data_IF_478984581563
#
_entry.id   IF_478984581563
#
_cell.length_a   1.000
_cell.length_b   1.000
_cell.length_c   1.000
_cell.angle_alpha   90.00
_cell.angle_beta   90.00
_cell.angle_gamma   90.00
#
_symmetry.space_group_name_H-M   'P 1'
#
loop_
_entity.id
_entity.type
_entity.pdbx_description
1 polymer ?
#
# COMPACT_ATOMS: atom_id res chain seq x y z
N UNK A 1 13.48 -25.98 -43.91
CA UNK A 1 12.25 -25.70 -44.30
C UNK A 1 11.92 -26.11 -42.93
N UNK A 2 12.68 -24.19 -42.05
CA UNK A 2 11.64 -24.11 -41.02
C UNK A 2 12.32 -22.75 -40.62
N UNK A 3 11.52 -21.79 -41.72
CA UNK A 3 11.89 -20.28 -41.13
C UNK A 3 11.21 -19.37 -41.70
N UNK A 4 9.31 -19.94 -41.95
CA UNK A 4 7.95 -19.03 -42.31
C UNK A 4 7.59 -18.92 -41.38
N UNK A 5 7.38 -19.63 -40.11
CA UNK A 5 6.45 -19.49 -39.00
C UNK A 5 6.74 -18.75 -38.00
N UNK A 6 7.83 -17.78 -37.95
CA UNK A 6 8.52 -16.72 -36.75
C UNK A 6 8.46 -15.54 -37.60
N UNK A 7 8.17 -15.37 -38.79
CA UNK A 7 7.69 -13.57 -39.03
C UNK A 7 6.78 -13.54 -39.70
N UNK A 8 5.58 -14.45 -39.46
CA UNK A 8 4.10 -14.42 -39.18
C UNK A 8 3.53 -13.97 -37.69
N UNK A 9 4.24 -14.55 -37.11
CA UNK A 9 3.77 -14.20 -35.30
C UNK A 9 4.62 -12.92 -35.21
N UNK A 10 5.65 -12.33 -35.60
CA UNK A 10 6.22 -11.12 -35.39
C UNK A 10 5.42 -9.61 -35.97
N UNK A 11 4.38 -10.16 -37.20
CA UNK A 11 3.55 -9.38 -38.29
C UNK A 11 2.28 -9.21 -37.31
N UNK A 12 1.98 -10.04 -37.03
CA UNK A 12 0.50 -10.24 -35.82
C UNK A 12 0.44 -9.30 -34.69
N UNK A 13 1.85 -8.85 -34.70
CA UNK A 13 1.87 -8.26 -33.24
C UNK A 13 2.66 -6.83 -33.26
N UNK A 14 2.18 -6.34 -34.37
CA UNK A 14 2.46 -4.94 -34.74
C UNK A 14 1.25 -3.91 -35.33
N UNK A 15 0.31 -4.94 -35.39
CA UNK A 15 -0.98 -4.14 -35.73
C UNK A 15 -2.40 -3.75 -35.42
N UNK A 16 -1.88 -4.06 -33.75
CA UNK A 16 -3.03 -3.98 -32.31
C UNK A 16 -2.68 -2.35 -32.24
N UNK A 17 -3.33 -1.82 -32.84
CA UNK A 17 -3.75 0.11 -32.61
C UNK A 17 -4.29 -0.72 -31.04
N UNK A 18 -4.31 0.39 -29.71
CA UNK A 18 -4.72 0.25 -28.62
C UNK A 18 -6.51 0.13 -28.58
N UNK A 19 -7.27 -0.85 -28.60
CA UNK A 19 -8.90 -1.11 -28.78
C UNK A 19 -8.75 0.00 -27.83
N UNK A 20 -9.68 0.77 -28.21
CA UNK A 20 -10.13 2.44 -27.19
C UNK A 20 -11.54 1.57 -26.93
N UNK A 21 -11.90 1.31 -25.29
CA UNK A 21 -12.53 1.54 -24.70
C UNK A 21 -13.82 2.82 -24.30
N UNK A 22 -14.72 3.01 -25.61
CA UNK A 22 -15.63 3.81 -25.59
C UNK A 22 -16.39 4.09 -24.81
N UNK A 23 -17.00 2.66 -24.14
CA UNK A 23 -17.33 2.36 -22.77
C UNK A 23 -16.86 3.47 -21.24
N UNK A 24 -15.42 2.59 -21.37
CA UNK A 24 -15.15 3.34 -19.99
C UNK A 24 -14.78 4.84 -20.18
N UNK A 25 -14.16 4.95 -21.48
CA UNK A 25 -14.10 6.53 -22.14
C UNK A 25 -15.58 7.79 -21.33
N UNK A 26 -16.44 7.42 -21.94
CA UNK A 26 -17.78 7.69 -21.77
C UNK A 26 -17.97 7.63 -19.90
N UNK A 27 -17.19 7.04 -19.41
CA UNK A 27 -17.19 7.10 -17.71
C UNK A 27 -16.25 8.02 -17.60
N UNK A 28 -15.26 8.40 -17.73
CA UNK A 28 -14.12 9.17 -17.56
C UNK A 28 -14.81 10.43 -17.76
N UNK A 29 -15.33 10.88 -19.10
CA UNK A 29 -15.53 11.91 -19.56
C UNK A 29 -17.29 12.63 -18.32
N UNK A 30 -17.89 11.71 -18.10
CA UNK A 30 -18.80 11.77 -17.20
C UNK A 30 -18.00 12.63 -15.53
N UNK A 31 -16.80 11.72 -15.22
CA UNK A 31 -16.40 12.15 -14.29
C UNK A 31 -15.54 13.61 -14.80
N UNK A 32 -15.07 13.61 -15.56
CA UNK A 32 -14.34 15.03 -16.17
C UNK A 32 -14.78 16.11 -15.92
N UNK A 33 -15.84 16.02 -16.44
CA UNK A 33 -17.67 17.22 -17.09
C UNK A 33 -17.87 17.84 -15.39
N UNK A 34 -17.91 16.48 -14.09
CA UNK A 34 -18.29 17.25 -13.12
C UNK A 34 -17.31 17.56 -12.53
N UNK A 35 -16.03 17.31 -12.54
CA UNK A 35 -14.70 17.24 -11.11
C UNK A 35 -14.11 18.66 -12.60
N UNK A 36 -13.87 18.34 -13.64
CA UNK A 36 -12.75 19.21 -13.96
C UNK A 36 -11.33 18.96 -13.72
N UNK A 37 -10.43 19.93 -13.59
CA UNK A 37 -9.18 19.82 -12.91
C UNK A 37 -8.79 19.05 -11.88
N UNK A 38 -10.08 18.48 -10.85
CA UNK A 38 -9.76 17.71 -9.86
C UNK A 38 -9.41 16.53 -10.52
N UNK A 39 -9.91 15.66 -11.51
CA UNK A 39 -8.84 14.64 -12.22
C UNK A 39 -7.47 14.97 -12.91
N UNK A 40 -6.63 14.01 -11.82
CA UNK A 40 -5.06 14.19 -12.15
C UNK A 40 -4.34 13.41 -12.77
N UNK A 41 -5.57 12.22 -13.26
CA UNK A 41 -4.77 11.07 -13.97
C UNK A 41 -5.97 10.04 -14.11
N UNK A 42 -5.61 9.24 -14.93
CA UNK A 42 -6.86 7.96 -15.48
C UNK A 42 -5.83 7.18 -15.89
N UNK A 43 -6.47 5.80 -16.04
CA UNK A 43 -5.98 4.66 -16.93
C UNK A 43 -6.72 3.77 -17.22
N UNK A 44 -6.94 3.50 -18.90
CA UNK A 44 -8.37 2.76 -19.28
C UNK A 44 -7.73 1.32 -20.12
N UNK A 45 -7.83 0.19 -19.25
CA UNK A 45 -7.41 -1.03 -19.80
C UNK A 45 -8.66 -1.37 -20.55
N UNK A 46 -9.10 -2.10 -21.76
CA UNK A 46 -10.32 -2.42 -22.11
C UNK A 46 -10.72 -3.95 -21.02
N UNK A 47 -12.23 -3.95 -20.99
CA UNK A 47 -12.53 -4.61 -19.86
C UNK A 47 -12.19 -4.64 -18.58
N UNK A 48 -11.23 -3.71 -17.78
CA UNK A 48 -10.93 -3.85 -17.18
C UNK A 48 -11.22 -2.54 -16.10
N UNK A 49 -11.37 -2.56 -14.81
CA UNK A 49 -12.03 -1.36 -13.78
C UNK A 49 -11.27 0.01 -14.70
N UNK A 50 -12.27 0.94 -14.10
CA UNK A 50 -11.82 2.35 -14.84
C UNK A 50 -11.00 2.81 -13.59
N UNK A 51 -9.86 3.39 -13.66
CA UNK A 51 -8.96 4.09 -12.57
C UNK A 51 -9.02 5.95 -12.65
N UNK A 52 -9.54 6.46 -12.03
CA UNK A 52 -9.43 7.83 -11.76
C UNK A 52 -8.87 8.14 -10.46
N UNK A 53 -7.80 9.02 -10.75
CA UNK A 53 -6.63 9.76 -10.04
C UNK A 53 -7.46 11.37 -9.53
N UNK A 54 -7.45 11.65 -8.67
CA UNK A 54 -8.69 12.56 -8.62
C UNK A 54 -7.89 13.75 -6.77
N UNK A 55 -8.12 14.90 -7.39
CA UNK A 55 -7.07 15.81 -6.54
C UNK A 55 -7.65 15.37 -4.54
N UNK A 56 -7.11 15.30 -3.44
CA UNK A 56 -7.52 15.13 -2.30
C UNK A 56 -8.62 16.16 -1.79
N UNK A 57 -8.56 17.35 -2.02
CA UNK A 57 -9.93 18.40 -1.90
C UNK A 57 -11.25 17.82 -2.60
N UNK A 58 -11.51 17.17 -3.77
CA UNK A 58 -12.15 16.73 -4.73
C UNK A 58 -12.62 14.87 -4.11
N UNK A 59 -11.87 14.42 -3.20
CA UNK A 59 -12.24 13.02 -3.06
C UNK A 59 -13.66 12.78 -2.67
N UNK A 60 -14.47 13.70 -1.79
CA UNK A 60 -15.65 13.44 -1.93
C UNK A 60 -16.46 14.00 -3.19
N UNK A 61 -16.30 14.73 -4.05
CA UNK A 61 -17.04 15.06 -4.78
C UNK A 61 -16.81 14.40 -6.07
N UNK A 62 -16.07 13.61 -6.31
CA UNK A 62 -15.71 12.54 -7.13
C UNK A 62 -16.41 11.08 -6.44
N UNK A 63 -16.53 11.18 -5.33
CA UNK A 63 -17.30 9.67 -4.88
C UNK A 63 -18.93 9.89 -5.01
N UNK A 64 -19.15 11.30 -5.27
CA UNK A 64 -20.75 11.69 -5.15
C UNK A 64 -20.71 11.85 -6.48
N UNK A 65 -19.87 12.02 -7.41
CA UNK A 65 -19.96 11.55 -8.74
C UNK A 65 -20.30 10.35 -9.42
N UNK A 66 -19.56 9.84 -9.29
CA UNK A 66 -19.04 7.95 -9.39
C UNK A 66 -20.65 7.61 -8.79
N UNK A 67 -21.41 8.02 -7.84
CA UNK A 67 -22.58 7.31 -7.18
C UNK A 67 -23.81 7.62 -8.10
N UNK A 68 -24.32 9.82 -8.09
CA UNK A 68 -25.16 10.34 -9.04
C UNK A 68 -24.92 9.89 -10.22
N UNK A 69 -23.92 10.20 -11.10
CA UNK A 69 -23.44 10.29 -12.59
C UNK A 69 -23.37 8.90 -12.71
N UNK A 70 -22.40 7.91 -12.84
CA UNK A 70 -22.37 6.62 -13.15
C UNK A 70 -23.15 5.74 -11.97
N UNK A 71 -24.04 5.96 -11.34
CA UNK A 71 -24.88 5.12 -10.43
C UNK A 71 -23.95 4.15 -9.62
N UNK A 72 -23.30 4.26 -9.53
CA UNK A 72 -22.07 3.69 -8.53
C UNK A 72 -22.64 3.71 -7.16
N UNK A 73 -23.75 2.93 -6.99
CA UNK A 73 -24.40 2.39 -5.89
C UNK A 73 -23.84 1.21 -4.71
N UNK A 74 -22.75 0.74 -5.53
CA UNK A 74 -22.33 -0.46 -4.66
C UNK A 74 -21.13 0.04 -4.36
N UNK A 75 -21.37 0.23 -2.90
CA UNK A 75 -19.27 0.50 -2.16
C UNK A 75 -18.78 -0.76 -1.83
N UNK A 76 -17.58 -1.33 -2.49
CA UNK A 76 -17.14 -2.52 -2.59
C UNK A 76 -15.88 -2.53 -1.40
N UNK A 77 -14.94 -1.18 -1.60
CA UNK A 77 -13.34 -1.43 -0.85
C UNK A 77 -13.54 -0.11 -0.66
N UNK A 78 -12.72 0.55 0.48
CA UNK A 78 -11.56 1.63 0.70
C UNK A 78 -10.40 0.93 1.36
N UNK A 79 -9.29 1.30 1.00
CA UNK A 79 -8.53 1.15 1.35
C UNK A 79 -6.81 2.24 1.25
N UNK A 80 -5.85 2.14 1.88
CA UNK A 80 -4.68 2.65 1.72
C UNK A 80 -3.83 2.27 1.78
N UNK A 81 -2.49 2.47 0.37
CA UNK A 81 -1.53 2.05 0.27
C UNK A 81 -0.06 3.05 0.33
N UNK A 82 1.07 2.06 1.04
CA UNK A 82 1.97 2.35 1.04
C UNK A 82 3.16 2.29 0.21
N UNK A 83 3.67 2.95 -0.76
CA UNK A 83 4.27 2.73 -1.66
C UNK A 83 5.98 2.33 -1.55
N UNK A 84 6.60 2.55 -0.02
CA UNK A 84 7.68 2.42 0.41
C UNK A 84 7.87 1.23 0.16
N UNK A 85 9.35 0.97 -0.35
CA UNK A 85 10.03 -0.23 -0.56
C UNK A 85 10.28 -1.00 1.26
N UNK A 86 9.96 -1.81 1.40
CA UNK A 86 10.03 -2.48 2.78
C UNK A 86 11.51 -2.22 3.03
N UNK A 87 11.88 -1.64 4.07
CA UNK A 87 12.71 -1.95 4.60
C UNK A 87 13.67 -3.06 4.97
N UNK A 88 12.91 -4.07 4.95
CA UNK A 88 13.03 -5.36 5.88
C UNK A 88 13.27 -6.75 4.67
N UNK A 89 13.42 -6.06 3.69
CA UNK A 89 13.10 -6.97 2.05
C UNK A 89 11.70 -7.46 2.04
N UNK A 90 11.75 -8.70 1.29
CA UNK A 90 10.28 -9.06 0.39
C UNK A 90 10.46 -10.87 1.13
N UNK A 91 11.53 -11.41 1.88
CA UNK A 91 11.52 -12.46 2.09
C UNK A 91 11.84 -12.87 3.22
N UNK A 92 11.03 -14.18 4.34
CA UNK A 92 10.58 -14.38 5.13
C UNK A 92 12.20 -14.74 5.67
N UNK A 93 12.82 -14.88 5.08
CA UNK A 93 14.59 -15.28 5.26
C UNK A 93 15.46 -14.27 6.30
N UNK A 94 16.01 -14.47 7.31
CA UNK A 94 17.12 -13.94 7.71
C UNK A 94 17.92 -12.63 7.17
N UNK A 95 17.35 -11.30 7.15
CA UNK A 95 18.43 -10.46 7.24
C UNK A 95 19.93 -11.20 7.10
N UNK A 96 20.45 -11.54 7.55
CA UNK A 96 21.87 -12.31 7.68
C UNK A 96 22.35 -13.34 6.35
N UNK A 97 21.12 -13.81 6.01
CA UNK A 97 21.45 -14.91 5.21
C UNK A 97 21.02 -14.26 3.60
N UNK A 98 20.47 -13.19 3.58
CA UNK A 98 20.13 -13.16 2.57
C UNK A 98 21.08 -11.63 1.62
N UNK A 99 21.71 -10.96 2.59
CA UNK A 99 22.42 -10.00 2.35
C UNK A 99 21.64 -8.68 2.31
N UNK A 100 20.60 -8.65 3.13
CA UNK A 100 19.50 -7.22 2.93
C UNK A 100 20.40 -5.72 2.50
N UNK A 101 20.45 -5.40 1.33
CA UNK A 101 20.72 -4.05 0.95
C UNK A 101 19.89 -3.02 1.90
N UNK A 102 20.76 -2.19 2.91
CA UNK A 102 19.96 -1.05 3.84
C UNK A 102 19.33 -0.71 3.55
N UNK A 103 18.15 -0.35 3.85
CA UNK A 103 17.05 0.47 3.17
C UNK A 103 17.40 2.27 2.96
N UNK A 104 17.71 2.32 1.73
CA UNK A 104 18.06 4.22 1.03
C UNK A 104 16.60 4.43 1.30
N UNK A 105 16.50 5.79 2.15
CA UNK A 105 15.21 6.14 2.46
C UNK A 105 15.17 7.08 1.12
N UNK A 106 15.88 7.57 0.25
CA UNK A 106 15.99 8.50 -0.95
C UNK A 106 15.37 7.39 -1.83
N UNK A 107 15.49 5.88 -1.78
CA UNK A 107 14.73 5.37 -3.15
C UNK A 107 13.98 5.92 -3.72
N UNK A 108 13.68 6.20 -4.99
CA UNK A 108 12.18 6.56 -5.75
C UNK A 108 10.75 4.97 -5.61
N UNK A 109 10.05 5.14 -5.09
CA UNK A 109 8.93 4.69 -5.03
C UNK A 109 8.67 4.41 -6.67
N UNK A 110 8.15 3.81 -7.38
CA UNK A 110 6.69 3.69 -8.10
C UNK A 110 5.73 3.24 -7.70
N UNK A 111 4.80 4.31 -7.87
CA UNK A 111 3.23 4.47 -7.68
C UNK A 111 2.36 3.23 -8.93
N UNK A 112 1.53 2.72 -8.38
CA UNK A 112 1.02 1.76 -10.01
C UNK A 112 0.06 2.52 -10.79
N UNK A 113 -0.95 2.18 -11.25
CA UNK A 113 -2.13 2.19 -11.87
C UNK A 113 -2.40 3.95 -11.46
N UNK A 114 -2.32 4.62 -12.93
CA UNK A 114 -3.22 5.90 -12.90
C UNK A 114 -2.29 7.05 -11.84
N UNK A 115 -0.62 6.46 -11.60
CA UNK A 115 0.15 7.31 -11.45
C UNK A 115 0.16 7.51 -9.85
N UNK A 116 1.10 8.60 -9.43
CA UNK A 116 0.91 9.43 -8.05
C UNK A 116 2.44 10.10 -7.48
N UNK A 117 2.06 10.75 -6.41
CA UNK A 117 3.22 11.84 -6.67
C UNK A 117 3.72 11.70 -4.68
N UNK A 118 2.56 10.78 -3.79
CA UNK A 118 3.19 10.66 -2.70
C UNK A 118 3.44 8.94 -2.22
N UNK A 119 3.90 8.94 -1.11
CA UNK A 119 3.98 7.10 -0.47
C UNK A 119 2.54 7.04 -0.17
N UNK A 120 2.15 7.58 0.44
CA UNK A 120 0.65 6.97 0.92
C UNK A 120 -0.51 7.46 -0.21
N UNK A 121 -1.15 6.39 -1.06
CA UNK A 121 -2.30 6.71 -1.67
C UNK A 121 -3.49 6.24 -1.25
N UNK A 122 -4.83 6.96 -1.42
CA UNK A 122 -6.61 6.02 -0.92
C UNK A 122 -6.66 5.68 -1.98
N UNK A 123 -7.42 4.48 -1.64
CA UNK A 123 -8.24 3.46 -3.40
C UNK A 123 -9.41 3.58 -2.62
N UNK A 124 -10.55 3.53 -3.42
CA UNK A 124 -11.84 3.28 -3.36
C UNK A 124 -12.44 2.68 -4.72
N UNK A 125 -13.14 1.61 -4.44
CA UNK A 125 -13.32 0.54 -5.46
C UNK A 125 -14.91 1.06 -5.32
N UNK A 126 -15.84 1.88 -6.79
CA UNK A 126 -17.21 1.65 -6.51
C UNK A 126 -17.98 0.59 -8.19
N UNK A 127 -18.96 0.39 -7.39
CA UNK A 127 -19.85 -0.01 -8.95
C UNK A 127 -21.37 0.43 -9.00
N UNK A 128 -21.61 0.03 -10.46
CA UNK A 128 -23.00 0.07 -10.66
C UNK A 128 -23.23 -1.82 -10.89
N UNK A 129 -23.78 -2.02 -10.07
CA UNK A 129 -23.69 -3.74 -9.68
C UNK A 129 -24.79 -4.02 -10.55
N UNK A 130 -26.22 -2.76 -10.75
CA UNK A 130 -27.57 -3.33 -11.48
C UNK A 130 -26.96 -2.70 -13.39
N UNK A 131 -26.13 -2.30 -13.67
CA UNK A 131 -26.06 -1.62 -14.85
C UNK A 131 -26.91 -0.49 -15.44
N UNK A 132 -26.61 0.33 -15.80
CA UNK A 132 -27.49 1.13 -16.93
C UNK A 132 -27.53 0.92 -18.28
N UNK A 133 -28.37 0.48 -19.35
CA UNK A 133 -28.76 -0.50 -20.16
C UNK A 133 -28.02 -1.46 -20.63
N UNK A 134 -28.05 -2.34 -18.72
CA UNK A 134 -27.27 -3.35 -19.20
C UNK A 134 -25.46 -3.38 -18.78
N UNK A 135 -25.26 -1.96 -18.65
CA UNK A 135 -23.73 -2.25 -18.77
C UNK A 135 -23.68 -1.73 -17.28
N UNK A 136 -22.51 -2.21 -16.58
CA UNK A 136 -21.84 -2.15 -15.37
C UNK A 136 -20.98 -1.24 -15.38
N UNK A 137 -20.52 0.32 -14.61
CA UNK A 137 -19.92 0.84 -14.09
C UNK A 137 -19.04 0.28 -13.44
N UNK A 138 -17.60 0.31 -13.42
CA UNK A 138 -16.80 -0.02 -12.48
C UNK A 138 -16.01 0.82 -12.17
N UNK A 139 -15.49 1.51 -11.20
CA UNK A 139 -14.66 2.30 -11.08
C UNK A 139 -13.51 2.29 -9.56
N UNK A 140 -12.34 2.42 -10.01
CA UNK A 140 -11.34 2.87 -9.01
C UNK A 140 -10.63 3.90 -8.51
N UNK A 141 -11.99 5.13 -7.72
CA UNK A 141 -10.83 5.91 -7.29
C UNK A 141 -9.72 6.23 -6.28
N UNK A 142 -8.66 7.03 -7.13
CA UNK A 142 -7.27 7.11 -6.35
C UNK A 142 -7.18 8.44 -5.87
N UNK A 143 -6.23 8.76 -4.66
CA UNK A 143 -5.82 10.20 -4.50
C UNK A 143 -4.75 9.91 -4.11
N UNK A 144 -3.88 11.37 -3.86
CA UNK A 144 -2.70 11.47 -2.90
C UNK A 144 -3.04 11.71 -1.81
N UNK A 145 -2.19 10.83 -0.52
CA UNK A 145 -2.06 11.90 0.58
C UNK A 145 -0.76 12.00 0.72
N UNK A 146 -0.48 13.34 1.64
CA UNK A 146 0.92 13.97 1.46
C UNK A 146 0.98 13.03 3.14
N UNK A 147 2.65 12.93 2.87
CA UNK A 147 3.04 12.08 4.07
C UNK A 147 3.24 13.39 5.70
N UNK A 148 2.76 14.21 5.58
CA UNK A 148 2.81 14.97 6.77
C UNK A 148 1.50 15.35 7.10
N UNK A 149 0.36 14.86 6.41
CA UNK A 149 -1.01 15.04 6.23
C UNK A 149 -2.11 14.28 5.78
N UNK A 150 -2.12 12.79 6.60
CA UNK A 150 -2.72 11.67 6.06
C UNK A 150 -4.41 11.99 6.28
N UNK A 151 -4.80 13.48 6.40
CA UNK A 151 -6.13 13.54 6.12
C UNK A 151 -6.95 13.84 5.09
N UNK A 152 -8.31 13.04 4.85
CA UNK A 152 -9.08 13.18 4.10
C UNK A 152 -10.47 13.15 4.66
N UNK A 153 -11.69 13.75 3.96
CA UNK A 153 -13.41 13.79 4.19
C UNK A 153 -13.94 12.41 3.79
N UNK A 154 -13.92 11.74 4.98
CA UNK A 154 -15.15 10.52 5.11
C UNK A 154 -16.38 10.67 4.05
N UNK A 155 -16.37 9.35 3.79
CA UNK A 155 -17.21 8.93 2.85
C UNK A 155 -18.41 8.41 3.20
N UNK A 156 -18.57 8.10 4.52
CA UNK A 156 -19.49 7.39 5.47
C UNK A 156 -21.14 8.06 5.15
N UNK A 157 -20.78 9.36 4.72
CA UNK A 157 -22.09 10.34 4.43
C UNK A 157 -22.87 9.35 3.29
N UNK A 158 -21.96 9.00 2.40
CA UNK A 158 -22.22 8.67 0.72
C UNK A 158 -23.00 7.34 0.89
N UNK A 159 -21.69 6.74 1.50
CA UNK A 159 -21.78 4.61 1.40
C UNK A 159 -21.84 4.68 3.26
N UNK A 160 -22.44 4.14 3.72
CA UNK A 160 -22.26 3.50 5.06
C UNK A 160 -21.24 2.34 4.95
N UNK A 161 -21.16 1.13 3.99
CA UNK A 161 -20.12 0.40 4.02
C UNK A 161 -18.58 1.11 4.17
N UNK A 162 -18.33 2.43 4.01
CA UNK A 162 -17.12 3.10 4.42
C UNK A 162 -16.75 3.05 5.72
N UNK A 163 -18.05 3.50 6.74
CA UNK A 163 -17.33 3.31 7.98
C UNK A 163 -16.28 2.08 8.54
N UNK A 164 -16.41 0.96 8.22
CA UNK A 164 -15.63 -0.06 8.90
C UNK A 164 -14.15 -0.03 7.85
N UNK A 165 -14.56 0.21 6.63
CA UNK A 165 -13.34 0.32 5.95
C UNK A 165 -12.13 1.82 6.01
N UNK A 166 -12.89 2.55 6.50
CA UNK A 166 -12.23 4.15 6.87
C UNK A 166 -11.61 3.73 8.21
N UNK A 167 -12.19 3.28 9.47
CA UNK A 167 -11.51 2.66 10.79
C UNK A 167 -10.41 1.73 11.00
N UNK A 168 -10.61 0.85 9.43
CA UNK A 168 -9.29 -0.11 9.11
C UNK A 168 -8.13 0.97 8.85
N UNK A 169 -7.92 2.29 7.32
CA UNK A 169 -7.11 2.73 7.35
C UNK A 169 -6.65 4.05 8.17
N UNK A 170 -7.47 3.87 9.16
CA UNK A 170 -7.14 4.78 9.85
C UNK A 170 -6.48 4.10 10.97
N UNK A 171 -6.72 2.42 11.42
CA UNK A 171 -6.12 1.99 12.53
C UNK A 171 -4.66 0.98 11.62
N UNK A 172 -4.63 0.81 10.39
CA UNK A 172 -3.62 0.00 9.76
C UNK A 172 -2.67 0.92 9.18
N UNK A 173 -2.87 2.75 8.87
CA UNK A 173 -2.01 3.11 8.33
C UNK A 173 -2.18 4.56 8.21
N UNK A 174 -3.04 4.69 9.71
CA UNK A 174 -2.95 6.17 10.41
C UNK A 174 -3.47 7.26 9.22
N UNK A 175 -4.69 6.99 8.32
CA UNK A 175 -4.98 7.96 8.02
C UNK A 175 -6.24 8.65 8.78
N UNK A 176 -6.74 9.74 8.99
CA UNK A 176 -7.60 10.51 9.44
C UNK A 176 -8.75 10.75 8.52
N UNK A 177 -9.98 10.65 8.65
CA UNK A 177 -10.84 11.00 8.06
C UNK A 177 -11.79 11.83 8.78
N UNK A 178 -12.07 13.04 8.39
CA UNK A 178 -12.45 13.83 8.46
C UNK A 178 -13.83 13.79 8.53
N UNK A 179 -15.00 14.13 9.45
CA UNK A 179 -16.43 13.69 9.20
C UNK A 179 -17.05 12.52 9.82
N UNK A 180 -15.86 11.11 9.62
CA UNK A 180 -16.37 9.79 10.15
C UNK A 180 -17.41 10.30 11.61
N UNK A 181 -18.00 9.28 12.04
CA UNK A 181 -18.72 9.39 13.09
C UNK A 181 -18.42 8.72 14.21
N UNK A 182 -17.14 8.46 14.22
CA UNK A 182 -16.66 7.75 15.69
C UNK A 182 -15.23 6.48 14.71
N UNK A 183 -14.12 6.99 15.09
CA UNK A 183 -12.78 6.17 14.72
C UNK A 183 -12.05 5.90 15.90
N UNK A 184 -12.12 4.11 15.82
CA UNK A 184 -12.03 3.40 16.83
C UNK A 184 -11.31 2.13 16.31
N UNK A 185 -10.60 1.25 17.05
CA UNK A 185 -10.29 0.13 16.66
C UNK A 185 -10.93 -0.67 16.33
N UNK A 186 -10.59 -1.65 15.67
CA UNK A 186 -11.33 -2.88 14.98
C UNK A 186 -10.68 -4.14 14.84
N UNK A 187 -9.27 -4.28 14.53
CA UNK A 187 -8.47 -5.41 15.20
C UNK A 187 -7.81 -5.42 15.75
N UNK A 188 -7.02 -4.08 16.39
CA UNK A 188 -5.90 -4.27 17.22
C UNK A 188 -6.67 -3.82 18.47
N UNK A 189 -5.98 -4.51 19.70
CA UNK A 189 -6.13 -4.15 21.31
C UNK A 189 -5.87 -2.44 21.22
N UNK A 190 -6.82 -1.74 22.10
CA UNK A 190 -6.70 0.10 22.43
C UNK A 190 -5.59 0.16 22.49
N UNK A 191 -4.64 -0.25 23.28
CA UNK A 191 -3.40 -0.49 23.89
C UNK A 191 -2.23 -0.17 22.40
N UNK A 192 -2.75 -0.70 21.31
CA UNK A 192 -1.70 -0.92 20.71
C UNK A 192 -0.97 0.22 19.83
N UNK A 193 0.26 0.30 19.91
CA UNK A 193 1.19 1.71 19.32
C UNK A 193 1.50 1.14 18.06
N UNK A 194 1.19 2.36 16.39
CA UNK A 194 1.70 1.96 15.47
C UNK A 194 0.98 1.59 14.47
N UNK A 195 1.12 1.62 13.03
CA UNK A 195 0.38 1.51 12.35
C UNK A 195 0.86 0.29 11.22
N UNK A 196 0.24 -1.09 11.66
CA UNK A 196 1.14 -2.53 11.62
C UNK A 196 1.49 -2.19 9.64
N UNK A 197 0.53 -1.82 8.97
CA UNK A 197 0.25 -1.86 7.52
C UNK A 197 1.18 -1.18 6.19
N UNK A 198 2.16 0.51 7.62
CA UNK A 198 2.99 1.11 6.76
C UNK A 198 4.15 0.10 6.84
N UNK A 199 4.60 0.22 5.97
CA UNK A 199 5.99 -0.37 4.99
C UNK A 199 7.47 -0.43 6.45
N UNK A 200 7.59 1.02 6.78
CA UNK A 200 8.06 1.47 8.16
C UNK A 200 8.31 0.72 9.56
N UNK A 201 6.86 0.29 9.46
CA UNK A 201 6.64 -0.98 10.88
C UNK A 201 7.21 -2.29 10.59
N UNK A 202 8.17 -2.00 12.08
CA UNK A 202 8.77 -3.69 12.17
C UNK A 202 7.84 -4.38 12.63
N UNK A 203 7.67 -5.63 11.77
CA UNK A 203 6.57 -6.95 11.97
C UNK A 203 7.86 -7.86 12.87
N UNK A 204 8.82 -8.04 12.60
CA UNK A 204 9.63 -9.10 12.80
C UNK A 204 10.99 -8.53 14.58
N UNK A 205 10.19 -7.22 14.69
CA UNK A 205 11.23 -6.32 15.98
C UNK A 205 11.32 -7.15 16.92
N UNK A 206 11.61 -8.53 17.84
CA UNK A 206 11.81 -9.80 18.90
C UNK A 206 13.05 -9.44 19.06
N UNK A 207 13.31 -8.16 20.05
CA UNK A 207 14.72 -9.17 20.89
C UNK A 207 14.55 -9.96 22.07
N UNK A 208 14.87 -11.32 20.82
CA UNK A 208 14.48 -12.68 22.08
C UNK A 208 15.89 -12.78 22.88
N UNK A 209 15.94 -12.55 24.08
CA UNK A 209 16.67 -13.18 24.92
C UNK A 209 16.82 -14.34 24.87
N UNK A 210 18.06 -14.58 24.65
CA UNK A 210 18.62 -16.21 24.66
C UNK A 210 18.39 -16.85 26.02
N UNK A 211 17.77 -17.98 25.88
CA UNK A 211 17.15 -18.47 26.76
C UNK A 211 16.92 -20.27 26.74
N UNK A 212 17.45 -21.37 27.86
CA UNK A 212 18.48 -21.13 28.22
C UNK A 212 19.45 -21.96 26.27
N UNK A 213 20.53 -21.90 25.92
CA UNK A 213 21.16 -22.01 25.26
C UNK A 213 21.08 -21.08 23.66
N UNK A 214 21.61 -21.44 22.34
CA UNK A 214 21.80 -20.48 21.36
C UNK A 214 20.06 -20.54 21.03
N UNK A 215 18.94 -19.91 21.03
CA UNK A 215 17.95 -19.42 20.26
C UNK A 215 18.33 -18.88 18.78
N UNK A 216 17.88 -19.91 17.89
CA UNK A 216 18.00 -18.54 16.71
C UNK A 216 17.40 -16.94 16.78
N UNK A 217 18.63 -16.75 17.33
CA UNK A 217 17.78 -14.96 17.16
C UNK A 217 17.94 -14.52 15.85
N UNK A 218 17.37 -14.40 15.45
CA UNK A 218 17.59 -12.89 14.33
C UNK A 218 17.71 -11.42 14.69
N UNK A 219 18.99 -11.54 13.86
CA UNK A 219 19.24 -9.99 14.56
C UNK A 219 18.58 -8.90 14.07
N UNK A 220 18.58 -8.42 14.84
CA UNK A 220 17.88 -6.48 14.28
C UNK A 220 18.69 -6.17 13.16
N UNK A 221 17.91 -5.35 12.75
CA UNK A 221 18.58 -5.10 11.21
C UNK A 221 19.01 -3.98 11.98
N UNK A 222 20.17 -3.24 11.54
CA UNK A 222 21.09 -2.61 11.93
C UNK A 222 20.24 -1.10 11.29
N UNK A 223 20.26 0.23 11.84
CA UNK A 223 20.08 1.23 11.91
C UNK A 223 21.45 1.02 11.02
N UNK A 224 20.99 2.24 9.86
CA UNK A 224 22.44 2.60 8.99
C UNK A 224 23.37 3.15 9.37
N UNK A 225 23.51 3.47 10.86
CA UNK A 225 24.79 3.95 11.42
C UNK A 225 25.43 3.27 12.16
N UNK A 226 25.28 2.09 12.92
CA UNK A 226 26.23 1.53 13.50
C UNK A 226 26.58 0.30 13.06
N UNK A 227 28.10 0.18 12.76
CA UNK A 227 28.80 -0.48 12.37
C UNK A 227 28.83 -1.37 13.73
N UNK A 228 28.55 -2.79 13.44
CA UNK A 228 28.74 -3.97 14.50
C UNK A 228 29.60 -4.18 13.99
N UNK A 229 31.04 -3.76 15.17
CA UNK A 229 32.61 -4.61 15.72
C UNK A 229 32.03 -6.50 16.16
N UNK A 230 32.65 -7.13 15.74
CA UNK A 230 32.26 -8.31 15.51
C UNK A 230 33.19 -8.70 17.22
N UNK A 231 32.52 -8.79 17.83
CA UNK A 231 32.57 -9.83 19.51
C UNK A 231 33.62 -10.58 19.09
N UNK A 232 35.23 -9.93 19.55
CA UNK A 232 36.11 -11.00 19.88
C UNK A 232 36.25 -12.39 20.52
N UNK A 233 36.18 -13.49 20.16
CA UNK A 233 35.68 -14.27 21.11
C UNK A 233 37.12 -14.75 22.28
N UNK A 234 37.41 -13.76 22.64
CA UNK A 234 38.97 -13.77 23.67
C UNK A 234 38.91 -13.12 24.96
N UNK A 235 37.19 -13.37 25.30
CA UNK A 235 37.38 -13.21 27.17
C UNK A 235 36.52 -14.78 27.88
N UNK A 236 36.97 -15.95 27.23
CA UNK A 236 36.43 -17.24 28.09
C UNK A 236 37.58 -17.96 28.56
N UNK A 237 38.97 -16.95 29.18
CA UNK A 237 39.87 -18.03 29.44
C UNK A 237 40.34 -16.92 31.28
N UNK A 238 40.12 -17.50 32.42
CA UNK A 238 40.47 -16.91 33.21
C UNK A 238 39.93 -17.04 34.44
N UNK A 239 39.23 -18.16 34.80
CA UNK A 239 39.01 -18.06 36.43
C UNK A 239 39.17 -19.40 37.06
N UNK A 240 40.24 -19.73 36.94
CA UNK A 240 40.44 -20.96 37.71
C UNK A 240 41.96 -21.15 38.25
N UNK A 241 41.93 -21.12 39.77
CA UNK A 241 42.62 -21.19 41.17
C UNK A 241 42.34 -20.13 41.92
N UNK A 242 42.27 -20.37 43.05
CA UNK A 242 42.95 -19.80 44.22
C UNK A 242 42.17 -20.68 45.82
N UNK A 243 41.99 -21.37 45.89
CA UNK A 243 41.82 -22.38 47.03
C UNK A 243 43.20 -21.96 48.03
N UNK A 244 43.00 -21.11 49.20
CA UNK A 244 43.59 -21.26 50.05
C UNK A 244 43.26 -20.52 51.42
N UNK A 245 43.03 -21.13 52.12
CA UNK A 245 43.26 -21.53 53.71
C UNK A 245 43.67 -20.16 54.47
N UNK A 246 43.09 -20.64 56.05
CA UNK A 246 43.27 -20.28 57.09
C UNK A 246 42.59 -18.67 57.92
N UNK A 247 42.47 -19.49 58.76
CA UNK A 247 42.35 -18.86 60.25
C UNK A 247 40.50 -18.72 60.79
#
# INVERSE_FOLDING_TARGET
MADATTDQAAKDAEDQSPEVDELRQGWLDVLTDALGDAVVGSHIAPGRVLWVRVARASWFEAAEAARERLGCTFFDFLSAIDWMPSPWGRYEDSAVDVGVKPFDPSSSFTTGVAGGDTRFQLLCHLANVRGRNGQRADVMLKTDLPDDDLRIRSLVPLYGGANWHERECWEMFGVEFDGHPGLRHLYLPSEFEGHPLRKDFPLLARLVKPWPGIVDVEPRPAAADEEVEPATADDADGAADGNGDEA
#
